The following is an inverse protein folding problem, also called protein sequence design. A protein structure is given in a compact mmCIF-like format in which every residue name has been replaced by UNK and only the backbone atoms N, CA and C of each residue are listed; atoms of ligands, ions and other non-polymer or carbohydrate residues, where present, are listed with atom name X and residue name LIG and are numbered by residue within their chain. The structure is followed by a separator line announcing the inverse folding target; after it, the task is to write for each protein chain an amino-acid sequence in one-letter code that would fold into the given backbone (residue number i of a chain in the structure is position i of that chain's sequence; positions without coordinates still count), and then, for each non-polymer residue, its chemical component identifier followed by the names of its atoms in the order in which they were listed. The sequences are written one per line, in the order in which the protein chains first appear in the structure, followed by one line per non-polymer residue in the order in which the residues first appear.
data_IF_941716665413
#
_entry.id   IF_941716665413
#
_cell.length_a   1.000
_cell.length_b   1.000
_cell.length_c   1.000
_cell.angle_alpha   90.00
_cell.angle_beta   90.00
_cell.angle_gamma   90.00
#
_symmetry.space_group_name_H-M   'P 1'
#
loop_
_entity.id
_entity.type
_entity.pdbx_description
1 polymer ?
#
# COMPACT_ATOMS: atom_id res chain seq x y z
N UNK A 1 -24.09 -9.34 7.42
CA UNK A 1 -24.87 -8.71 6.61
C UNK A 1 -25.18 -9.90 5.14
N UNK A 2 -25.64 -10.75 5.42
CA UNK A 2 -26.01 -11.63 4.17
C UNK A 2 -26.27 -11.08 3.13
N UNK A 3 -25.82 -11.74 2.23
CA UNK A 3 -26.86 -11.51 0.65
C UNK A 3 -28.01 -12.77 0.71
N UNK A 4 -29.30 -11.97 1.06
CA UNK A 4 -30.44 -13.32 1.11
C UNK A 4 -30.99 -13.09 -0.63
N UNK A 5 -30.47 -14.01 -0.94
CA UNK A 5 -31.34 -14.68 -2.53
C UNK A 5 -32.44 -15.64 -2.07
N UNK A 6 -33.53 -15.31 -1.85
CA UNK A 6 -34.25 -16.57 -1.48
C UNK A 6 -35.37 -16.15 -2.48
N UNK A 7 -36.09 -16.88 -3.10
CA UNK A 7 -37.54 -17.57 -4.03
C UNK A 7 -38.44 -16.61 -4.46
N UNK A 8 -38.97 -17.11 -5.32
CA UNK A 8 -39.89 -17.44 -6.08
C UNK A 8 -40.47 -16.69 -7.22
N UNK A 9 -39.96 -16.90 -8.16
CA UNK A 9 -40.73 -16.58 -9.81
C UNK A 9 -39.90 -15.48 -11.02
N UNK A 10 -40.20 -15.74 -12.06
CA UNK A 10 -39.21 -15.75 -13.17
C UNK A 10 -39.18 -14.46 -13.92
N UNK A 11 -37.94 -14.23 -14.57
CA UNK A 11 -37.52 -13.12 -15.44
C UNK A 11 -37.46 -11.54 -15.07
N UNK A 12 -36.43 -10.62 -14.34
CA UNK A 12 -35.84 -10.26 -14.90
C UNK A 12 -34.40 -10.18 -14.59
N UNK A 13 -33.26 -10.37 -15.22
CA UNK A 13 -31.89 -10.37 -15.14
C UNK A 13 -31.31 -9.11 -14.12
N UNK A 14 -31.71 -9.41 -12.71
CA UNK A 14 -31.08 -9.13 -11.61
C UNK A 14 -29.28 -9.19 -11.36
N UNK A 15 -28.42 -8.65 -11.94
CA UNK A 15 -27.08 -8.76 -12.01
C UNK A 15 -26.69 -8.30 -10.83
N UNK A 16 -26.76 -9.11 -9.53
CA UNK A 16 -26.09 -8.16 -8.52
C UNK A 16 -24.92 -7.83 -8.46
N UNK A 17 -24.53 -6.74 -9.12
CA UNK A 17 -23.33 -5.81 -9.97
C UNK A 17 -22.48 -6.10 -8.52
N UNK A 18 -20.84 -6.25 -9.23
CA UNK A 18 -20.15 -6.79 -7.93
C UNK A 18 -19.32 -5.40 -7.50
N UNK A 19 -19.11 -5.45 -6.37
CA UNK A 19 -18.94 -4.25 -5.15
C UNK A 19 -17.31 -3.38 -6.22
N UNK A 20 -18.02 -2.74 -6.69
CA UNK A 20 -17.15 -1.13 -7.17
C UNK A 20 -16.29 -0.77 -5.93
N UNK A 21 -14.96 -1.29 -5.49
CA UNK A 21 -13.58 -0.92 -4.25
C UNK A 21 -12.73 -0.34 -5.06
N UNK A 22 -12.46 -0.62 -6.44
CA UNK A 22 -11.06 -0.75 -7.09
C UNK A 22 -11.02 -0.22 -8.09
N UNK A 23 -10.45 1.00 -8.98
CA UNK A 23 -10.66 1.58 -9.74
C UNK A 23 -9.35 1.83 -10.08
N UNK A 24 -9.36 2.47 -11.62
CA UNK A 24 -8.15 2.95 -12.13
C UNK A 24 -8.46 4.45 -12.48
N UNK A 25 -7.75 5.29 -12.18
CA UNK A 25 -7.80 6.47 -12.80
C UNK A 25 -6.52 7.00 -13.67
N UNK A 26 -6.53 7.10 -15.10
CA UNK A 26 -5.59 7.35 -15.97
C UNK A 26 -6.04 9.01 -16.44
N UNK A 27 -4.73 9.58 -16.71
CA UNK A 27 -4.79 11.09 -17.28
C UNK A 27 -3.00 11.42 -17.58
N UNK A 28 -3.07 12.34 -18.65
CA UNK A 28 -2.03 13.90 -18.71
C UNK A 28 -2.00 14.79 -18.02
N UNK A 29 -0.10 14.66 -18.08
CA UNK A 29 -0.10 16.20 -16.76
C UNK A 29 0.53 17.44 -18.31
N UNK A 30 0.14 18.10 -18.08
CA UNK A 30 0.39 19.48 -18.51
C UNK A 30 1.77 20.84 -17.71
N UNK A 31 2.58 21.42 -18.39
CA UNK A 31 3.22 22.41 -18.23
C UNK A 31 2.33 23.72 -17.50
N UNK A 32 2.60 24.56 -17.17
CA UNK A 32 2.19 25.53 -16.77
C UNK A 32 1.86 26.60 -18.05
N UNK A 33 1.71 26.37 -19.15
CA UNK A 33 1.41 26.86 -20.29
C UNK A 33 -0.29 26.14 -21.55
N UNK A 34 -0.30 24.92 -20.80
CA UNK A 34 -0.89 23.53 -21.14
C UNK A 34 -0.10 22.85 -22.28
N UNK A 35 0.72 22.57 -22.19
CA UNK A 35 1.39 21.98 -23.44
C UNK A 35 1.56 20.73 -22.70
N UNK A 36 1.15 19.54 -23.50
CA UNK A 36 2.15 18.17 -22.78
C UNK A 36 2.51 17.92 -22.08
N UNK A 37 3.16 17.48 -21.08
CA UNK A 37 4.47 16.89 -20.73
C UNK A 37 4.79 15.57 -21.08
N UNK A 38 6.44 15.77 -21.75
CA UNK A 38 6.88 14.17 -22.19
C UNK A 38 7.13 13.45 -20.57
N UNK A 39 7.07 12.41 -20.37
CA UNK A 39 7.36 11.74 -19.09
C UNK A 39 5.85 11.72 -18.24
N UNK A 40 6.51 10.98 -16.65
CA UNK A 40 5.34 11.08 -15.69
C UNK A 40 6.61 12.33 -14.93
N UNK A 41 6.24 13.42 -14.70
CA UNK A 41 7.38 14.54 -14.02
C UNK A 41 6.39 14.04 -12.22
N UNK A 42 6.99 14.27 -11.52
CA UNK A 42 6.66 14.19 -9.97
C UNK A 42 5.68 13.23 -9.25
N UNK A 43 5.98 11.92 -9.77
CA UNK A 43 4.86 11.11 -9.06
C UNK A 43 4.51 11.23 -7.41
N UNK A 44 5.46 11.80 -7.03
CA UNK A 44 4.74 12.05 -5.42
C UNK A 44 4.05 13.02 -5.60
N UNK A 45 3.77 13.89 -6.08
CA UNK A 45 2.85 14.49 -6.20
C UNK A 45 1.24 14.50 -6.75
N UNK A 46 1.37 13.40 -7.96
CA UNK A 46 0.27 12.81 -7.93
C UNK A 46 -0.23 12.01 -6.92
N UNK A 47 0.39 11.08 -5.98
CA UNK A 47 0.08 10.19 -4.88
C UNK A 47 -0.67 11.19 -3.70
N UNK A 48 0.00 12.35 -3.87
CA UNK A 48 -0.41 13.28 -2.70
C UNK A 48 -1.77 13.75 -3.28
N UNK A 49 -2.21 14.54 -4.48
CA UNK A 49 -3.03 14.87 -5.21
C UNK A 49 -4.30 13.72 -4.42
N UNK A 50 -4.44 12.61 -5.21
CA UNK A 50 -5.28 11.85 -4.80
C UNK A 50 -5.45 11.36 -3.11
N UNK A 51 -4.53 11.21 -2.56
CA UNK A 51 -4.97 11.49 -1.20
C UNK A 51 -5.61 12.62 -0.66
N UNK A 52 -5.38 13.66 -1.18
CA UNK A 52 -6.64 14.82 -0.65
C UNK A 52 -7.54 14.69 -1.22
N UNK A 53 -7.71 14.18 -1.93
CA UNK A 53 -9.17 14.41 -3.21
C UNK A 53 -9.99 13.41 -2.19
N UNK A 54 -9.62 11.58 -1.51
CA UNK A 54 -10.31 11.10 -1.21
C UNK A 54 -9.78 10.83 0.48
N UNK A 55 -9.86 11.38 1.04
CA UNK A 55 -9.34 11.72 2.28
C UNK A 55 -10.53 10.91 3.09
N UNK A 56 -9.47 9.78 3.80
CA UNK A 56 -9.85 8.89 4.55
C UNK A 56 -11.32 8.09 4.07
N UNK A 57 -11.44 7.65 2.40
CA UNK A 57 -11.50 7.23 1.92
C UNK A 57 -11.24 5.69 1.43
N UNK A 58 -10.15 6.05 1.20
CA UNK A 58 -9.01 5.24 0.55
C UNK A 58 -8.67 4.16 1.43
N UNK A 59 -8.46 2.60 1.41
CA UNK A 59 -8.18 1.50 2.13
C UNK A 59 -6.45 1.49 2.03
N UNK A 60 -5.72 2.18 0.96
CA UNK A 60 -4.24 2.03 0.47
C UNK A 60 -3.87 3.65 0.20
N UNK A 61 -2.82 3.88 0.69
CA UNK A 61 -2.28 4.94 -0.44
C UNK A 61 -2.31 4.66 -1.81
N UNK A 62 -2.83 5.52 -2.73
CA UNK A 62 -2.78 5.76 -3.92
C UNK A 62 -1.78 5.06 -4.54
N UNK A 63 -2.24 3.68 -5.53
CA UNK A 63 -1.03 3.09 -6.33
C UNK A 63 -0.37 3.45 -7.61
N UNK A 64 0.89 3.81 -7.71
CA UNK A 64 0.52 4.67 -8.83
C UNK A 64 1.52 3.85 -9.84
N UNK A 65 1.26 2.87 -10.89
CA UNK A 65 1.82 2.23 -11.96
C UNK A 65 2.82 3.25 -12.82
N UNK A 66 3.36 2.23 -13.09
CA UNK A 66 4.90 2.58 -14.15
C UNK A 66 4.12 3.73 -15.24
N UNK A 67 4.55 4.65 -15.43
CA UNK A 67 4.48 5.79 -16.47
C UNK A 67 4.44 5.04 -17.97
N UNK A 68 3.09 4.78 -18.88
CA UNK A 68 2.92 4.33 -19.97
C UNK A 68 2.48 5.24 -20.70
N UNK A 69 2.95 5.82 -22.20
CA UNK A 69 2.48 6.82 -23.48
C UNK A 69 2.27 8.14 -23.08
N UNK A 70 3.19 8.68 -21.48
CA UNK A 70 3.06 9.67 -21.61
C UNK A 70 1.35 10.03 -19.97
N UNK A 71 0.89 8.75 -19.70
CA UNK A 71 0.04 8.63 -18.97
C UNK A 71 0.41 8.55 -17.57
N UNK A 72 -0.36 9.13 -16.43
CA UNK A 72 -0.11 8.15 -15.42
C UNK A 72 -1.33 7.22 -15.33
N UNK A 73 -1.39 6.60 -14.69
CA UNK A 73 -2.26 5.22 -14.14
C UNK A 73 -2.36 5.36 -12.65
N UNK A 74 -3.36 5.55 -11.64
CA UNK A 74 -3.72 5.30 -10.21
C UNK A 74 -4.64 4.64 -10.06
N UNK A 75 -3.78 3.91 -9.18
CA UNK A 75 -5.07 2.92 -9.02
C UNK A 75 -5.59 3.24 -7.02
N UNK A 76 -6.70 3.25 -7.23
CA UNK A 76 -7.59 3.76 -6.13
C UNK A 76 -8.30 2.70 -5.20
N UNK A 77 -8.29 2.14 -3.98
CA UNK A 77 -8.87 1.18 -3.55
C UNK A 77 -9.66 1.31 -2.35
N UNK A 78 -10.68 1.80 -2.45
CA UNK A 78 -12.19 2.37 -1.36
C UNK A 78 -12.17 1.55 -0.12
N UNK A 79 -12.41 2.06 0.96
CA UNK A 79 -13.36 1.51 2.13
C UNK A 79 -14.64 0.57 1.54
N UNK A 80 -15.11 1.58 1.19
CA UNK A 80 -16.67 0.86 0.80
C UNK A 80 -16.68 1.21 -0.90
N UNK A 81 -17.94 1.02 -1.17
CA UNK A 81 -17.89 0.82 -3.01
C UNK A 81 -18.19 2.61 -3.13
N UNK A 82 -17.96 2.38 -4.32
CA UNK A 82 -17.85 3.94 -5.01
C UNK A 82 -18.61 3.70 -6.22
N UNK A 83 -19.57 3.98 -7.03
CA UNK A 83 -20.23 3.52 -7.65
C UNK A 83 -19.92 4.60 -8.93
N UNK A 84 -20.05 5.81 -8.48
CA UNK A 84 -20.48 6.95 -9.30
C UNK A 84 -18.89 7.64 -9.29
N UNK A 85 -17.71 6.77 -9.14
CA UNK A 85 -16.25 7.37 -9.83
C UNK A 85 -16.12 7.50 -11.06
N UNK A 86 -16.62 7.25 -12.19
CA UNK A 86 -16.86 7.19 -13.79
C UNK A 86 -17.08 8.72 -13.73
N UNK A 87 -18.30 9.38 -13.22
CA UNK A 87 -18.77 11.02 -13.02
C UNK A 87 -18.07 11.80 -12.50
N UNK A 88 -17.55 11.00 -11.06
CA UNK A 88 -16.96 12.12 -10.32
C UNK A 88 -15.12 12.67 -10.94
N UNK A 89 -14.83 11.65 -11.35
CA UNK A 89 -13.39 11.81 -11.78
C UNK A 89 -13.00 13.23 -12.90
N UNK A 90 -14.24 13.31 -13.25
CA UNK A 90 -14.32 14.58 -14.60
C UNK A 90 -14.20 16.04 -13.35
N UNK A 91 -14.19 15.90 -12.22
CA UNK A 91 -14.59 17.07 -11.47
C UNK A 91 -13.49 16.94 -10.17
N UNK A 92 -12.62 15.83 -10.66
CA UNK A 92 -11.41 15.97 -9.34
C UNK A 92 -10.39 16.96 -9.12
N UNK A 93 -10.56 17.96 -9.95
CA UNK A 93 -9.92 19.25 -10.68
C UNK A 93 -10.54 20.67 -10.43
N UNK A 94 -9.77 21.32 -10.09
CA UNK A 94 -10.74 22.66 -9.70
C UNK A 94 -9.81 23.50 -11.12
N UNK A 95 -10.82 24.25 -12.21
CA UNK A 95 -11.04 24.76 -12.85
C UNK A 95 -11.51 24.96 -14.03
N UNK A 96 -11.69 26.01 -14.81
CA UNK A 96 -12.63 26.12 -16.01
C UNK A 96 -12.05 25.04 -17.25
N UNK A 97 -12.95 24.89 -18.30
CA UNK A 97 -12.59 23.59 -19.24
C UNK A 97 -11.34 22.99 -19.51
N UNK A 98 -10.15 23.87 -19.66
CA UNK A 98 -9.17 24.27 -20.42
C UNK A 98 -8.05 24.27 -19.14
N UNK A 99 -8.53 24.81 -17.86
CA UNK A 99 -7.01 24.67 -16.92
C UNK A 99 -7.37 24.12 -15.61
N UNK A 100 -7.16 23.01 -16.00
CA UNK A 100 -7.88 21.62 -14.32
C UNK A 100 -6.59 21.00 -14.01
N UNK A 101 -6.59 21.68 -12.46
CA UNK A 101 -5.51 21.83 -11.76
C UNK A 101 -6.01 20.43 -10.44
N UNK A 102 -5.07 19.65 -10.51
CA UNK A 102 -5.42 18.57 -9.57
C UNK A 102 -5.07 19.65 -8.19
N UNK A 103 -5.30 19.05 -6.85
CA UNK A 103 -4.64 19.30 -5.33
C UNK A 103 -3.13 19.52 -4.97
N UNK A 104 -2.76 20.40 -5.07
CA UNK A 104 -1.22 20.63 -4.83
C UNK A 104 -0.69 20.85 -5.97
N UNK A 105 -1.23 21.46 -7.01
CA UNK A 105 -0.97 22.25 -8.15
C UNK A 105 -0.53 22.05 -9.16
N UNK A 106 -0.67 20.37 -9.64
CA UNK A 106 -0.37 19.84 -10.39
C UNK A 106 -1.60 19.82 -11.81
N UNK A 107 -0.49 20.24 -12.95
CA UNK A 107 -1.59 20.65 -13.92
C UNK A 107 -2.01 19.27 -14.95
N UNK A 108 -3.17 19.01 -15.27
CA UNK A 108 -3.42 17.88 -15.84
C UNK A 108 -4.37 18.13 -16.88
N UNK A 109 -4.64 17.67 -18.11
CA UNK A 109 -5.41 17.32 -19.21
C UNK A 109 -6.73 16.90 -18.85
N UNK A 110 -7.88 17.51 -18.58
CA UNK A 110 -9.15 17.46 -18.38
C UNK A 110 -9.62 16.24 -18.93
N UNK A 111 -9.25 16.76 -20.19
CA UNK A 111 -10.33 15.35 -21.65
C UNK A 111 -9.64 14.01 -21.64
N UNK A 112 -8.55 14.26 -20.57
CA UNK A 112 -7.43 12.31 -20.55
C UNK A 112 -8.30 11.86 -19.64
N UNK A 113 -8.71 12.76 -18.43
CA UNK A 113 -9.11 11.59 -17.34
C UNK A 113 -10.32 10.75 -17.21
N UNK A 114 -9.86 9.53 -17.52
CA UNK A 114 -10.87 9.02 -17.39
C UNK A 114 -11.19 7.28 -16.26
N UNK A 115 -11.79 7.19 -15.55
CA UNK A 115 -12.09 6.29 -14.72
C UNK A 115 -12.55 5.17 -14.52
N UNK A 116 -12.39 3.80 -14.67
CA UNK A 116 -12.63 2.57 -14.80
C UNK A 116 -12.88 1.34 -13.74
N UNK A 117 -14.01 0.81 -13.58
CA UNK A 117 -13.64 -0.07 -12.29
C UNK A 117 -12.63 -1.37 -12.73
N UNK A 118 -11.84 -1.85 -11.87
CA UNK A 118 -10.98 -3.64 -11.84
C UNK A 118 -12.05 -4.07 -11.50
N UNK A 119 -12.19 -5.11 -12.82
CA UNK A 119 -12.56 -6.37 -12.75
C UNK A 119 -12.43 -7.25 -11.59
N UNK A 120 -12.90 -7.73 -11.15
CA UNK A 120 -11.95 -9.01 -9.96
C UNK A 120 -12.75 -10.03 -10.40
N UNK A 121 -12.47 -10.89 -11.25
CA UNK A 121 -13.23 -11.89 -12.20
C UNK A 121 -11.95 -12.95 -11.97
N UNK A 122 -12.33 -14.31 -11.28
CA UNK A 122 -11.67 -15.74 -11.67
C UNK A 122 -11.22 -16.71 -10.29
N UNK A 123 -10.87 -17.85 -10.30
CA UNK A 123 -10.52 -18.81 -9.65
C UNK A 123 -9.13 -18.34 -9.01
N UNK A 124 -8.19 -17.44 -10.30
CA UNK A 124 -6.91 -17.28 -9.55
C UNK A 124 -6.57 -15.57 -9.66
N UNK A 125 -6.74 -14.47 -8.92
CA UNK A 125 -6.82 -13.27 -9.18
C UNK A 125 -5.41 -12.64 -8.49
N UNK A 126 -4.50 -13.74 -9.08
CA UNK A 126 -2.93 -13.48 -8.78
C UNK A 126 -2.19 -12.42 -9.54
N UNK A 127 -2.69 -12.41 -10.89
CA UNK A 127 -1.99 -12.46 -12.21
C UNK A 127 -3.00 -10.69 -12.20
N UNK A 128 -4.29 -10.39 -11.78
CA UNK A 128 -4.98 -9.10 -11.54
C UNK A 128 -4.30 -8.25 -10.94
N UNK A 129 -4.69 -9.34 -9.66
CA UNK A 129 -4.04 -8.17 -8.74
C UNK A 129 -2.21 -7.69 -8.52
N UNK A 130 -1.30 -8.47 -9.31
CA UNK A 130 -0.09 -8.19 -9.29
C UNK A 130 0.15 -7.02 -10.59
N UNK A 131 -1.50 -7.38 -11.69
CA UNK A 131 -1.22 -5.82 -12.60
C UNK A 131 -1.11 -4.48 -11.85
N UNK A 132 -2.39 -4.68 -11.14
CA UNK A 132 -3.29 -3.61 -10.59
C UNK A 132 -2.81 -2.83 -9.38
N UNK A 133 -2.27 -3.72 -8.37
CA UNK A 133 -1.65 -3.05 -7.39
C UNK A 133 0.23 -2.90 -7.21
N UNK A 134 0.49 -3.15 -8.81
CA UNK A 134 2.19 -3.04 -9.24
C UNK A 134 2.53 -1.23 -8.84
N UNK A 135 3.06 -1.52 -7.76
CA UNK A 135 3.84 -0.24 -7.33
C UNK A 135 5.05 0.30 -8.06
N UNK A 136 5.05 1.61 -8.82
CA UNK A 136 6.20 1.78 -9.85
C UNK A 136 7.20 1.67 -8.53
N UNK A 137 8.58 1.21 -9.26
CA UNK A 137 9.62 0.36 -8.61
C UNK A 137 9.59 -0.72 -7.90
N UNK A 138 8.51 -1.49 -7.48
CA UNK A 138 7.99 -2.87 -6.58
C UNK A 138 7.99 -3.90 -7.27
N UNK A 139 8.51 -4.80 -7.15
CA UNK A 139 8.19 -5.82 -8.07
C UNK A 139 7.50 -6.77 -6.80
N UNK A 140 6.19 -7.26 -6.71
CA UNK A 140 5.82 -8.37 -5.95
C UNK A 140 5.46 -9.90 -6.06
N UNK A 141 5.61 -11.03 -5.36
CA UNK A 141 4.85 -11.82 -5.89
C UNK A 141 3.32 -11.92 -5.43
N UNK A 142 2.41 -12.90 -5.82
CA UNK A 142 1.38 -13.18 -5.13
C UNK A 142 1.22 -14.46 -5.23
N UNK A 143 0.80 -14.75 -4.01
CA UNK A 143 0.40 -16.11 -3.85
C UNK A 143 -1.49 -16.31 -2.94
N UNK A 144 -2.01 -17.72 -3.19
CA UNK A 144 -3.50 -17.77 -2.70
C UNK A 144 -3.05 -18.41 -1.74
N UNK A 145 -3.71 -17.92 -0.38
CA UNK A 145 -3.86 -19.63 1.00
C UNK A 145 -5.22 -19.16 1.32
N UNK A 146 -6.09 -20.50 0.58
CA UNK A 146 -7.11 -20.93 1.11
C UNK A 146 -8.12 -19.68 0.23
N UNK A 147 -9.40 -18.53 0.80
CA UNK A 147 -9.92 -18.04 -0.14
C UNK A 147 -9.20 -16.61 0.00
N UNK A 148 -8.03 -16.09 0.59
CA UNK A 148 -7.21 -14.69 0.91
C UNK A 148 -6.27 -14.75 0.26
N UNK A 149 -5.86 -13.53 -0.54
CA UNK A 149 -4.73 -13.74 -1.26
C UNK A 149 -3.70 -13.18 -0.41
N UNK A 150 -2.35 -12.98 -0.98
CA UNK A 150 -0.98 -12.30 -0.31
C UNK A 150 -0.26 -12.15 -1.11
N UNK A 151 0.07 -10.49 -1.19
CA UNK A 151 0.88 -9.77 -2.14
C UNK A 151 1.81 -9.77 -1.15
N UNK A 152 3.15 -10.27 -1.64
CA UNK A 152 4.31 -10.49 -0.92
C UNK A 152 5.28 -9.85 -1.67
N UNK A 153 6.39 -9.50 -1.06
CA UNK A 153 7.29 -8.67 -1.64
C UNK A 153 8.70 -9.72 -2.64
N UNK A 154 8.48 -9.28 -3.22
CA UNK A 154 10.04 -10.40 -4.14
C UNK A 154 10.99 -9.99 -3.57
N UNK A 155 12.06 -11.21 -3.98
CA UNK A 155 13.09 -11.14 -3.07
C UNK A 155 14.11 -10.09 -2.86
N UNK A 156 14.16 -8.73 -3.80
CA UNK A 156 14.93 -8.08 -3.93
C UNK A 156 14.45 -6.82 -2.67
N UNK A 157 13.24 -6.82 -2.28
CA UNK A 157 12.59 -5.96 -1.11
C UNK A 157 12.15 -7.32 -0.05
N UNK A 158 12.08 -5.98 0.97
CA UNK A 158 11.62 -6.95 1.97
C UNK A 158 10.45 -6.05 2.93
N UNK A 159 9.56 -6.94 3.56
CA UNK A 159 8.04 -6.63 3.94
C UNK A 159 8.58 -5.52 5.15
N UNK A 160 8.36 -4.24 5.01
CA UNK A 160 8.20 -3.48 6.45
C UNK A 160 6.56 -3.42 7.26
N UNK A 161 5.88 -3.98 6.64
CA UNK A 161 4.24 -3.78 6.78
C UNK A 161 3.10 -4.55 6.43
N UNK A 162 1.87 -5.47 6.64
CA UNK A 162 0.76 -5.58 5.70
C UNK A 162 -0.05 -5.27 6.41
N UNK A 163 -1.32 -4.89 4.75
CA UNK A 163 -2.21 -4.46 5.12
C UNK A 163 -3.44 -4.86 4.98
N UNK A 164 -4.71 -5.54 5.75
CA UNK A 164 -5.86 -6.23 4.94
C UNK A 164 -6.54 -5.22 4.29
N UNK A 165 -6.94 -6.03 2.77
CA UNK A 165 -8.24 -5.09 1.94
C UNK A 165 -9.07 -6.35 2.09
N UNK A 166 -10.62 -5.36 2.10
CA UNK A 166 -11.66 -6.07 1.60
C UNK A 166 -12.08 -5.58 0.08
N UNK A 167 -11.79 -6.40 -0.93
CA UNK A 167 -12.36 -6.21 -2.42
C UNK A 167 -13.66 -6.03 -2.79
N UNK A 168 -14.33 -7.03 -1.71
CA UNK A 168 -15.45 -7.84 -2.16
C UNK A 168 -15.27 -8.48 -2.75
N UNK A 169 -16.74 -9.55 -3.06
CA UNK A 169 -16.65 -10.98 -3.73
C UNK A 169 -15.99 -11.79 -2.97
N UNK A 170 -15.73 -11.37 -1.74
CA UNK A 170 -15.14 -12.81 -0.63
C UNK A 170 -13.40 -12.76 -0.79
N UNK A 171 -13.38 -11.94 -1.37
CA UNK A 171 -11.84 -11.35 -2.06
C UNK A 171 -11.31 -10.51 -1.09
N UNK A 172 -10.01 -11.10 0.07
CA UNK A 172 -9.60 -10.89 0.54
C UNK A 172 -8.10 -10.63 0.51
N UNK A 173 -7.18 -9.42 0.99
CA UNK A 173 -6.05 -9.38 0.11
C UNK A 173 -5.08 -8.52 1.08
N UNK A 174 -3.91 -9.33 1.65
CA UNK A 174 -2.99 -9.07 2.61
C UNK A 174 -1.84 -8.64 1.50
N UNK A 175 -2.13 -7.25 1.89
CA UNK A 175 -1.03 -6.54 0.20
C UNK A 175 0.27 -5.69 1.88
N UNK A 176 1.34 -6.18 1.65
CA UNK A 176 2.89 -6.17 1.76
C UNK A 176 3.17 -4.81 1.90
N UNK A 177 3.69 -3.97 2.58
CA UNK A 177 4.51 -2.51 2.60
C UNK A 177 5.67 -3.04 1.61
N UNK A 178 6.70 -2.95 0.31
CA UNK A 178 7.95 -3.27 0.49
C UNK A 178 9.34 -2.69 0.59
N UNK A 179 10.27 -2.70 1.17
CA UNK A 179 11.23 -1.89 0.78
C UNK A 179 12.38 -2.46 0.36
N UNK A 180 13.67 -1.81 -0.55
CA UNK A 180 14.58 -2.29 -1.24
C UNK A 180 15.15 -3.05 0.12
N UNK A 181 15.46 -3.69 -0.20
CA UNK A 181 16.82 -5.09 0.34
C UNK A 181 17.90 -4.10 0.01
N UNK A 182 18.55 -3.59 0.67
CA UNK A 182 19.74 -2.96 0.51
C UNK A 182 20.45 -3.67 -0.57
N UNK A 183 21.27 -3.58 -1.80
CA UNK A 183 21.40 -4.21 -3.44
C UNK A 183 22.61 -5.60 -2.70
N UNK A 184 22.23 -6.45 -2.96
CA UNK A 184 23.14 -7.61 -3.13
C UNK A 184 24.51 -7.60 -3.06
N UNK A 185 25.64 -6.72 -2.86
CA UNK A 185 26.57 -7.05 -2.46
C UNK A 185 27.36 -7.11 -1.24
N UNK A 186 25.62 -6.37 -0.40
CA UNK A 186 26.08 -6.23 1.08
C UNK A 186 25.84 -7.64 1.79
N UNK A 187 25.60 -8.82 1.25
CA UNK A 187 25.21 -9.88 2.26
C UNK A 187 25.90 -10.03 3.38
N UNK A 188 27.20 -9.65 3.76
CA UNK A 188 27.77 -9.81 4.72
C UNK A 188 28.36 -8.56 5.34
N UNK A 189 27.38 -7.44 4.76
CA UNK A 189 28.24 -5.93 5.71
C UNK A 189 27.15 -5.35 6.87
N UNK A 190 26.17 -5.82 7.77
CA UNK A 190 25.46 -5.47 8.41
C UNK A 190 25.76 -6.44 9.17
N UNK A 191 26.31 -6.71 10.24
CA UNK A 191 26.23 -7.06 11.19
C UNK A 191 24.82 -7.41 11.91
N UNK A 192 25.25 -8.40 12.91
CA UNK A 192 23.58 -8.32 13.90
C UNK A 192 23.26 -7.60 14.31
N UNK A 193 22.27 -7.55 14.67
CA UNK A 193 20.57 -6.25 15.03
C UNK A 193 21.48 -4.87 14.08
N UNK A 194 21.93 -4.67 12.66
CA UNK A 194 21.71 -4.18 11.87
C UNK A 194 21.05 -4.16 11.16
N UNK A 195 20.43 -2.76 10.20
CA UNK A 195 19.59 -3.04 9.25
C UNK A 195 20.32 -2.10 8.54
N UNK A 196 20.21 -2.89 7.10
CA UNK A 196 20.68 -1.77 5.79
C UNK A 196 19.60 -0.41 5.48
N UNK A 197 19.88 0.66 5.20
CA UNK A 197 18.68 1.64 5.27
C UNK A 197 19.94 2.60 3.73
N UNK A 198 19.03 3.15 2.82
CA UNK A 198 19.79 4.19 1.57
C UNK A 198 19.53 5.99 2.45
N UNK A 199 20.72 6.35 3.22
CA UNK A 199 20.67 7.79 3.26
C UNK A 199 21.76 8.69 2.26
N UNK A 200 21.51 9.50 1.78
CA UNK A 200 22.37 10.40 0.63
C UNK A 200 22.57 9.44 -0.34
N UNK A 201 21.37 8.79 -0.84
CA UNK A 201 22.08 7.48 -2.17
C UNK A 201 23.12 7.01 -1.89
N UNK A 202 23.70 6.55 -0.52
CA UNK A 202 24.85 5.77 0.10
C UNK A 202 23.95 4.82 0.78
N UNK A 203 24.17 3.18 0.84
CA UNK A 203 23.78 2.09 1.79
C UNK A 203 24.49 2.44 2.72
N UNK A 204 23.58 2.63 4.13
CA UNK A 204 24.43 2.62 5.25
C UNK A 204 23.83 1.61 6.30
N UNK A 205 24.56 0.82 7.13
CA UNK A 205 23.92 -0.28 8.32
C UNK A 205 23.75 0.74 9.34
N UNK A 206 22.35 0.91 9.79
CA UNK A 206 21.92 1.47 11.19
C UNK A 206 21.75 0.29 12.16
N UNK A 207 21.35 0.86 13.18
CA UNK A 207 20.80 -0.34 14.49
C UNK A 207 19.76 -0.59 13.68
N UNK A 208 19.13 -1.45 13.90
CA UNK A 208 17.58 -2.34 14.52
C UNK A 208 16.95 -1.39 15.80
N UNK A 209 15.99 -0.98 15.75
CA UNK A 209 15.08 -0.78 16.98
C UNK A 209 14.98 -2.36 17.43
N UNK A 210 15.19 -2.73 19.10
CA UNK A 210 15.43 -1.53 20.15
C UNK A 210 16.86 -0.82 20.06
N UNK A 211 17.70 -1.39 19.15
CA UNK A 211 19.25 -1.36 19.48
C UNK A 211 19.61 0.40 18.89
N UNK A 212 20.82 0.51 19.57
CA UNK A 212 21.52 1.93 19.31
C UNK A 212 22.84 1.34 19.09
N UNK A 213 23.23 2.49 18.11
CA UNK A 213 25.16 2.34 18.05
C UNK A 213 25.74 2.83 18.93
N UNK A 214 26.64 1.57 19.21
CA UNK A 214 27.79 1.87 20.54
C UNK A 214 29.23 1.57 19.64
N UNK A 215 29.50 2.35 18.99
CA UNK A 215 30.82 2.45 17.91
C UNK A 215 30.20 1.53 16.77
N UNK A 216 31.05 0.18 16.83
CA UNK A 216 30.68 -0.66 15.56
C UNK A 216 29.38 -2.04 16.03
N UNK A 217 29.05 -1.68 17.08
CA UNK A 217 28.10 -2.68 17.85
C UNK A 217 26.87 -2.39 18.24
N UNK A 218 25.53 -3.44 17.42
CA UNK A 218 24.68 -2.70 17.84
C UNK A 218 23.85 -2.95 19.03
N UNK A 219 23.66 -1.87 20.07
CA UNK A 219 23.36 -2.56 21.82
C UNK A 219 21.68 -2.25 22.10
N UNK A 220 21.46 -2.94 22.49
CA UNK A 220 19.88 -2.92 23.23
C UNK A 220 19.84 -1.20 23.92
N UNK A 221 19.01 -0.14 23.64
CA UNK A 221 18.91 0.74 24.67
C UNK A 221 18.64 0.46 25.28
N UNK A 222 19.14 1.11 27.05
CA UNK A 222 18.56 1.65 28.26
C UNK A 222 17.06 1.70 28.34
N UNK A 223 16.58 2.33 28.01
CA UNK A 223 15.33 3.17 27.56
C UNK A 223 14.38 3.51 26.14
N UNK A 224 12.91 3.31 26.53
CA UNK A 224 12.13 3.44 25.79
C UNK A 224 11.80 4.74 25.32
N UNK A 225 12.39 5.37 24.12
CA UNK A 225 12.31 6.44 23.06
C UNK A 225 10.84 6.56 22.15
N UNK A 226 10.56 7.47 22.11
CA UNK A 226 9.35 7.38 21.13
C UNK A 226 9.10 6.41 19.85
N UNK A 227 10.15 6.39 19.11
CA UNK A 227 10.51 5.80 17.66
C UNK A 227 10.45 4.23 18.52
N UNK A 228 11.11 3.94 19.44
CA UNK A 228 11.04 2.52 19.84
C UNK A 228 9.34 2.02 20.22
N UNK A 229 8.63 3.10 20.91
CA UNK A 229 6.96 3.00 21.30
C UNK A 229 6.78 2.36 20.21
N UNK A 230 6.64 3.35 18.93
CA UNK A 230 5.73 3.21 17.95
C UNK A 230 6.33 1.82 16.91
N UNK A 231 7.17 1.27 17.36
CA UNK A 231 8.18 0.26 16.74
C UNK A 231 7.19 -0.60 17.66
N UNK A 232 7.11 -1.15 18.73
CA UNK A 232 6.88 -1.82 20.01
C UNK A 232 4.69 -2.07 19.58
N UNK A 233 4.68 -1.34 18.81
CA UNK A 233 3.41 -1.43 18.72
C UNK A 233 2.77 -2.65 17.50
N UNK A 234 1.57 -3.29 17.90
CA UNK A 234 0.52 -3.08 18.77
C UNK A 234 0.59 -3.64 20.77
N UNK A 235 2.28 -3.69 20.66
CA UNK A 235 2.70 -3.79 21.93
C UNK A 235 3.29 -2.83 22.62
N UNK A 236 4.04 -2.92 23.73
CA UNK A 236 4.25 -1.61 24.77
C UNK A 236 5.68 -1.87 25.00
N UNK A 237 6.42 -0.81 24.76
CA UNK A 237 7.92 -0.62 24.95
C UNK A 237 8.16 -0.85 26.68
N UNK A 238 8.82 -1.96 27.27
CA UNK A 238 8.90 -1.89 29.19
C UNK A 238 10.24 -1.97 29.28
N UNK A 239 11.14 -1.56 30.30
CA UNK A 239 12.62 -1.86 30.44
C UNK A 239 12.43 -3.14 31.14
N UNK A 240 13.69 -3.94 30.93
CA UNK A 240 13.55 -5.30 31.59
C UNK A 240 15.10 -5.34 31.79
N UNK A 241 15.32 -5.20 32.79
CA UNK A 241 17.11 -6.02 33.14
C UNK A 241 17.85 -4.70 32.91
N UNK A 242 17.59 -3.58 32.76
CA UNK A 242 18.11 -2.20 32.47
C UNK A 242 18.25 -1.89 30.21
N UNK A 243 17.62 -2.84 30.27
CA UNK A 243 17.69 -2.67 28.45
C UNK A 243 15.46 -2.95 28.09
N UNK A 244 15.73 -1.98 27.05
CA UNK A 244 14.81 -1.37 26.48
C UNK A 244 13.93 -2.90 25.84
N UNK A 245 12.55 -3.22 25.96
CA UNK A 245 12.27 -4.37 25.26
C UNK A 245 10.70 -4.19 24.94
N UNK A 246 10.07 -4.96 23.79
CA UNK A 246 8.99 -4.94 23.44
C UNK A 246 8.10 -5.59 24.28
N UNK A 247 7.00 -5.59 24.62
CA UNK A 247 6.26 -6.31 25.71
C UNK A 247 5.11 -6.46 24.71
N UNK A 248 4.85 -8.05 24.22
CA UNK A 248 3.31 -8.08 23.66
C UNK A 248 2.26 -8.63 24.52
N UNK A 249 1.04 -7.63 24.36
CA UNK A 249 -0.02 -8.00 25.06
C UNK A 249 -0.15 -9.44 24.87
N UNK A 250 -1.67 -10.21 25.81
CA UNK A 250 -1.95 -11.21 25.76
C UNK A 250 -2.68 -11.50 24.48
N UNK A 251 -2.68 -12.67 23.49
CA UNK A 251 -2.66 -12.88 22.19
C UNK A 251 -1.83 -12.13 21.02
N UNK A 252 -0.72 -12.22 21.44
CA UNK A 252 0.57 -11.69 20.20
C UNK A 252 1.93 -12.48 20.52
N UNK A 253 2.58 -12.44 19.84
CA UNK A 253 4.06 -12.82 19.95
C UNK A 253 4.71 -11.87 19.35
N UNK A 254 6.01 -12.10 19.89
CA UNK A 254 7.36 -11.84 19.24
C UNK A 254 7.92 -12.08 18.25
N UNK A 255 8.05 -11.42 17.25
CA UNK A 255 9.10 -11.93 15.78
C UNK A 255 9.62 -10.92 15.90
N UNK A 256 10.79 -10.98 15.60
CA UNK A 256 12.24 -10.07 15.20
C UNK A 256 11.95 -8.53 16.11
N UNK A 257 11.80 -9.57 17.47
CA UNK A 257 12.13 -8.17 18.41
C UNK A 257 10.84 -7.04 18.51
N UNK A 258 9.63 -7.43 17.74
CA UNK A 258 8.19 -6.92 17.55
C UNK A 258 7.08 -7.78 17.96
N UNK A 259 6.15 -7.21 18.72
CA UNK A 259 4.72 -7.73 19.04
C UNK A 259 4.03 -8.01 17.32
N UNK A 260 3.55 -9.07 17.35
CA UNK A 260 2.25 -9.23 16.40
C UNK A 260 0.81 -10.05 16.55
N UNK A 261 0.13 -10.17 16.43
CA UNK A 261 -0.87 -10.63 16.96
C UNK A 261 -0.75 -12.35 16.64
N UNK A 262 -0.86 -12.82 17.46
CA UNK A 262 -1.35 -14.14 17.53
C UNK A 262 -2.88 -14.67 16.60
N UNK A 263 -2.66 -15.06 15.27
CA UNK A 263 -3.96 -15.39 14.61
C UNK A 263 -4.14 -16.71 15.67
N UNK A 264 -5.25 -16.66 16.21
CA UNK A 264 -6.24 -18.00 17.33
C UNK A 264 -5.95 -18.95 16.54
N UNK A 265 -4.62 -19.60 16.64
CA UNK A 265 -4.98 -20.94 16.55
C UNK A 265 -6.09 -21.45 16.76
N UNK A 266 -7.45 -21.69 16.52
CA UNK A 266 -8.24 -22.60 17.01
C UNK A 266 -7.37 -24.01 16.80
N UNK A 267 -6.89 -24.96 17.73
CA UNK A 267 -6.92 -26.20 18.26
C UNK A 267 -8.41 -26.48 18.59
N UNK A 268 -9.01 -27.38 17.90
CA UNK A 268 -10.07 -28.26 18.06
C UNK A 268 -9.54 -29.37 18.96
#
# INVERSE_FOLDING_TARGET
MECKCAGDEPEVNGLCSEPKKVWTVTFETEDPFGNLLRGCPDPERVVDAFTRIYPNELSLVPVLQPCKDNKYTVVLVFKNEKPDLEQESKEICTGASNDCTLPGGLKVKKETIEAKPVELKGQDLCSTLLKDLKVQGQDRTCSKNGDDYVLSCTDKYRSTGAKRIDLGSNVKVAHHDCAEKCQLALKNICATNKQCVIEEDHPICKCLPPFKQDGINCLRRPTCSEDLKDFCSPGECAIVNNQAVCMCKPNQREVDDRCSATKDVKLE
#
